data_IF_710734507564
#
_entry.id   IF_710734507564
#
_cell.length_a   1.000
_cell.length_b   1.000
_cell.length_c   1.000
_cell.angle_alpha   90.00
_cell.angle_beta   90.00
_cell.angle_gamma   90.00
#
_symmetry.space_group_name_H-M   'P 1'
#
loop_
_entity.id
_entity.type
_entity.pdbx_description
1 polymer ?
#
# COMPACT_ATOMS: atom_id res chain seq x y z
N UNK A 1 21.48 5.55 1.72
CA UNK A 1 21.74 5.71 0.56
C UNK A 1 20.35 5.64 0.02
N UNK A 2 20.12 6.77 -0.81
CA UNK A 2 18.34 6.36 -1.36
C UNK A 2 18.99 5.58 -2.47
N UNK A 3 18.08 4.55 -2.16
CA UNK A 3 17.80 4.28 -3.49
C UNK A 3 18.66 4.40 -5.22
N UNK A 4 19.29 4.34 -5.96
CA UNK A 4 19.18 5.31 -7.29
C UNK A 4 18.32 5.03 -7.76
N UNK A 5 17.66 3.75 -7.96
CA UNK A 5 16.59 3.16 -8.78
C UNK A 5 15.16 4.12 -8.63
N UNK A 6 14.94 4.70 -7.32
CA UNK A 6 14.19 5.61 -6.77
C UNK A 6 14.28 7.45 -7.17
N UNK A 7 15.62 7.24 -7.58
CA UNK A 7 16.29 8.83 -8.27
C UNK A 7 15.82 9.14 -9.63
N UNK A 8 16.30 7.83 -10.06
CA UNK A 8 16.06 7.76 -11.71
C UNK A 8 14.97 7.71 -12.83
N UNK A 9 14.30 8.46 -11.79
CA UNK A 9 12.63 9.00 -12.33
C UNK A 9 11.88 8.56 -13.12
N UNK A 10 11.72 7.14 -13.46
CA UNK A 10 10.99 6.46 -14.05
C UNK A 10 9.69 5.96 -13.34
N UNK A 11 8.82 7.09 -13.04
CA UNK A 11 7.57 7.23 -12.58
C UNK A 11 7.36 6.52 -11.32
N UNK A 12 7.96 6.14 -10.76
CA UNK A 12 7.92 5.68 -9.16
C UNK A 12 7.09 7.13 -8.30
N UNK A 13 5.79 6.94 -7.83
CA UNK A 13 4.77 7.37 -6.95
C UNK A 13 5.71 8.10 -6.13
N UNK A 14 6.66 7.80 -5.87
CA UNK A 14 7.56 9.06 -4.73
C UNK A 14 8.17 9.87 -5.64
N UNK A 15 7.97 10.14 -6.89
CA UNK A 15 8.63 11.20 -7.95
C UNK A 15 7.51 12.09 -8.35
N UNK A 16 6.45 10.98 -8.44
CA UNK A 16 4.99 11.89 -9.01
C UNK A 16 4.22 12.55 -7.32
N UNK A 17 4.86 11.85 -6.66
CA UNK A 17 4.20 12.31 -5.41
C UNK A 17 5.01 12.96 -4.43
N UNK A 18 6.54 13.15 -4.28
CA UNK A 18 7.23 14.11 -3.24
C UNK A 18 7.60 14.93 -3.88
N UNK A 19 7.98 15.12 -5.01
CA UNK A 19 9.13 16.19 -4.46
C UNK A 19 8.76 17.68 -5.83
N UNK A 20 7.26 17.65 -5.77
CA UNK A 20 6.55 18.71 -6.21
C UNK A 20 5.92 19.02 -7.42
N UNK A 21 6.58 17.47 -8.16
CA UNK A 21 6.12 17.02 -9.65
C UNK A 21 4.93 17.87 -10.05
N UNK A 22 4.03 17.05 -8.86
CA UNK A 22 2.51 17.33 -9.18
C UNK A 22 1.11 17.91 -8.41
N UNK A 23 2.56 19.30 -7.36
CA UNK A 23 1.67 19.93 -6.46
C UNK A 23 0.54 19.33 -5.88
N UNK A 24 1.14 18.21 -5.08
CA UNK A 24 0.02 17.01 -4.42
C UNK A 24 0.37 17.52 -2.89
N UNK A 25 0.06 17.34 -2.10
CA UNK A 25 -0.62 17.40 -0.69
C UNK A 25 0.33 16.16 -0.25
N UNK A 26 0.71 16.78 1.15
CA UNK A 26 0.89 15.48 1.73
C UNK A 26 0.60 14.61 1.97
N UNK A 27 -0.74 14.35 2.44
CA UNK A 27 -1.97 13.31 2.78
C UNK A 27 -1.30 12.36 1.69
N UNK A 28 -1.38 12.73 0.05
CA UNK A 28 -1.24 12.52 -0.82
C UNK A 28 -0.46 11.25 -1.38
N UNK A 29 0.94 11.95 -0.85
CA UNK A 29 1.98 11.18 -0.77
C UNK A 29 2.24 9.99 -0.02
N UNK A 30 1.15 10.06 1.36
CA UNK A 30 1.75 9.13 1.96
C UNK A 30 0.45 7.95 1.50
N UNK A 31 -0.35 7.87 1.31
CA UNK A 31 -1.83 7.07 0.66
C UNK A 31 -0.52 6.50 -1.13
N UNK A 32 0.12 6.70 -2.02
CA UNK A 32 0.79 6.75 -2.80
C UNK A 32 1.85 5.59 -2.24
N UNK A 33 3.00 6.72 -1.41
CA UNK A 33 3.93 5.81 -0.61
C UNK A 33 3.23 4.24 0.13
N UNK A 34 2.54 4.29 0.34
CA UNK A 34 1.71 3.01 1.06
C UNK A 34 1.17 1.91 -0.09
N UNK A 35 0.39 2.41 -1.08
CA UNK A 35 0.43 1.27 -2.38
C UNK A 35 1.95 1.24 -2.71
N UNK A 36 2.48 2.36 -2.99
CA UNK A 36 4.20 1.43 -3.84
C UNK A 36 4.90 0.34 -2.71
N UNK A 37 4.92 0.50 -1.26
CA UNK A 37 5.31 -0.42 -0.06
C UNK A 37 4.50 -1.71 -0.48
N UNK A 38 3.53 -1.59 -0.32
CA UNK A 38 2.78 -3.28 -0.52
C UNK A 38 2.21 -4.04 -1.88
N UNK A 39 2.79 -2.78 -2.76
CA UNK A 39 2.11 -3.28 -4.38
C UNK A 39 2.73 -4.83 -4.53
N UNK A 40 1.87 -5.56 -5.83
CA UNK A 40 1.91 -6.74 -6.44
C UNK A 40 2.65 -6.18 -7.92
N UNK A 41 3.04 -4.96 -8.14
CA UNK A 41 3.34 -4.05 -9.19
C UNK A 41 4.64 -4.07 -9.42
N UNK A 42 5.07 -3.01 -10.64
CA UNK A 42 6.01 -1.96 -10.36
C UNK A 42 5.29 -1.12 -9.57
N UNK A 43 6.29 0.29 -9.37
CA UNK A 43 6.07 1.33 -8.92
C UNK A 43 5.45 2.32 -9.99
N UNK A 44 5.73 2.06 -10.90
CA UNK A 44 5.02 2.96 -12.44
C UNK A 44 4.02 2.54 -13.03
N UNK A 45 3.05 1.17 -12.53
CA UNK A 45 1.81 0.55 -12.86
C UNK A 45 0.58 0.67 -11.45
N UNK A 46 1.12 1.56 -10.69
CA UNK A 46 0.59 1.06 -9.55
C UNK A 46 -0.97 2.33 -9.40
N UNK A 47 -0.97 2.55 -10.27
CA UNK A 47 -1.70 3.92 -10.32
C UNK A 47 -1.64 4.76 -9.33
N UNK A 48 -3.04 5.82 -9.90
CA UNK A 48 -2.99 7.05 -8.60
C UNK A 48 -4.13 6.39 -7.68
N UNK A 49 -4.14 6.51 -6.13
CA UNK A 49 -5.27 6.58 -5.41
C UNK A 49 -6.45 7.03 -5.94
N UNK A 50 -7.35 6.43 -6.31
CA UNK A 50 -8.38 7.19 -7.40
C UNK A 50 -9.14 6.80 -6.01
N UNK A 51 -10.02 8.86 -6.13
CA UNK A 51 -10.94 9.48 -4.86
C UNK A 51 -11.87 10.13 -5.85
N UNK A 52 -13.05 9.83 -5.21
CA UNK A 52 -13.93 10.48 -5.76
C UNK A 52 -14.51 11.75 -5.05
N UNK A 53 -15.00 13.02 -5.32
CA UNK A 53 -14.99 14.16 -5.18
C UNK A 53 -15.62 14.01 -3.50
N UNK A 54 -16.70 13.24 -3.09
CA UNK A 54 -17.37 13.01 -2.08
C UNK A 54 -16.05 12.32 -0.96
N UNK A 55 -15.40 10.89 -1.44
CA UNK A 55 -14.05 11.38 -0.80
C UNK A 55 -13.52 11.80 -0.04
N UNK A 56 -13.03 12.98 -1.20
CA UNK A 56 -11.76 13.66 -0.89
C UNK A 56 -12.84 14.52 0.39
N UNK A 57 -14.11 15.27 0.09
CA UNK A 57 -14.10 15.71 1.11
C UNK A 57 -14.10 14.94 2.73
N UNK A 58 -15.06 14.01 2.58
CA UNK A 58 -14.59 13.10 3.96
C UNK A 58 -13.07 12.99 4.38
N UNK A 59 -12.20 12.85 3.82
CA UNK A 59 -11.03 12.63 3.88
C UNK A 59 -10.64 14.05 4.85
N UNK A 60 -11.01 15.09 4.20
CA UNK A 60 -10.80 16.61 4.69
C UNK A 60 -11.31 16.73 6.11
N UNK A 61 -12.55 16.17 6.20
CA UNK A 61 -13.21 15.99 7.66
C UNK A 61 -12.66 15.13 8.65
N UNK A 62 -12.02 14.15 8.06
CA UNK A 62 -11.61 13.04 9.02
C UNK A 62 -10.22 13.51 9.14
N UNK A 63 -9.45 14.01 10.00
CA UNK A 63 -7.76 14.29 9.74
C UNK A 63 -7.23 13.11 8.60
N UNK A 64 -6.70 13.58 7.72
CA UNK A 64 -6.42 13.07 6.17
C UNK A 64 -5.05 11.88 7.11
N UNK A 65 -4.25 12.48 7.79
CA UNK A 65 -3.41 10.77 8.38
C UNK A 65 -3.99 10.10 8.70
N UNK A 66 -4.84 10.27 9.61
CA UNK A 66 -6.17 8.97 10.31
C UNK A 66 -7.10 8.73 9.65
N UNK A 67 -7.21 8.92 8.36
CA UNK A 67 -8.57 9.05 7.64
C UNK A 67 -8.33 7.31 7.03
N UNK A 68 -9.69 6.75 7.65
CA UNK A 68 -10.08 5.33 7.42
C UNK A 68 -10.78 5.45 6.02
N UNK A 69 -11.35 6.50 5.57
CA UNK A 69 -11.85 6.89 4.12
C UNK A 69 -10.75 6.35 2.97
N UNK A 70 -9.43 7.48 3.12
CA UNK A 70 -7.99 6.74 2.53
C UNK A 70 -7.81 5.76 2.97
N UNK A 71 -8.09 5.06 3.96
CA UNK A 71 -7.13 3.60 4.11
C UNK A 71 -8.28 2.58 3.13
N UNK A 72 -9.17 3.21 3.21
CA UNK A 72 -10.36 1.92 2.13
C UNK A 72 -10.26 2.20 0.72
N UNK A 73 -9.69 3.57 0.33
CA UNK A 73 -9.64 3.97 -1.20
C UNK A 73 -8.34 3.64 -1.68
N UNK A 74 -6.95 3.31 -0.76
CA UNK A 74 -5.62 2.62 -1.07
C UNK A 74 -6.25 1.51 -1.38
N UNK A 75 -7.10 0.43 -0.13
CA UNK A 75 -6.79 -0.90 -0.41
C UNK A 75 -7.80 -1.23 -2.00
N UNK A 76 -8.83 -0.15 -2.09
CA UNK A 76 -9.30 -0.46 -3.47
C UNK A 76 -8.73 -0.29 -4.18
N UNK A 77 -8.19 1.05 -4.45
CA UNK A 77 -6.98 0.91 -5.68
C UNK A 77 -6.00 -0.36 -5.76
N UNK A 78 -5.34 -0.67 -4.69
CA UNK A 78 -4.44 -1.69 -5.09
C UNK A 78 -5.21 -3.24 -5.80
N UNK A 79 -6.46 -3.65 -5.43
CA UNK A 79 -7.27 -4.78 -5.78
C UNK A 79 -7.68 -4.07 -7.16
N UNK A 80 -8.23 -3.35 -7.37
CA UNK A 80 -8.48 -2.32 -9.04
C UNK A 80 -7.24 -3.66 -9.87
N UNK A 81 -5.84 -2.93 -8.99
CA UNK A 81 -4.56 -2.68 -9.74
C UNK A 81 -4.37 -4.01 -10.52
N UNK A 82 -4.35 -4.83 -9.15
CA UNK A 82 -4.15 -6.35 -9.28
C UNK A 82 -5.85 -7.41 -10.41
N UNK A 83 -6.66 -6.59 -10.52
CA UNK A 83 -7.52 -6.92 -11.34
C UNK A 83 -7.13 -6.89 -12.45
N UNK A 84 -6.89 -5.66 -12.81
CA UNK A 84 -6.65 -4.76 -14.24
C UNK A 84 -5.39 -5.50 -15.02
N UNK A 85 -4.25 -6.43 -13.99
CA UNK A 85 -3.27 -7.02 -14.12
C UNK A 85 -3.46 -8.66 -14.76
N UNK A 86 -4.53 -8.86 -14.11
CA UNK A 86 -4.89 -10.30 -14.41
C UNK A 86 -5.90 -10.42 -15.58
N UNK A 87 -6.52 -9.44 -15.80
CA UNK A 87 -7.08 -8.98 -17.20
C UNK A 87 -6.10 -8.64 -18.47
N UNK A 88 -6.06 -8.76 -19.44
CA UNK A 88 -5.18 -8.49 -20.85
C UNK A 88 -5.93 -6.85 -20.85
N UNK A 89 -6.21 -6.04 -19.97
CA UNK A 89 -6.50 -4.90 -20.65
C UNK A 89 -5.19 -4.14 -20.08
N UNK A 90 -4.30 -3.30 -20.89
CA UNK A 90 -3.78 -2.62 -20.37
C UNK A 90 -4.09 -1.16 -19.58
N UNK A 91 -3.75 -1.21 -18.27
CA UNK A 91 -4.19 0.49 -17.74
C UNK A 91 -3.26 1.72 -18.69
N UNK A 92 -2.35 1.50 -19.49
CA UNK A 92 -2.01 2.45 -20.45
C UNK A 92 -2.65 2.55 -21.65
N UNK A 93 -3.32 1.55 -22.15
CA UNK A 93 -4.13 1.32 -23.29
C UNK A 93 -5.45 2.06 -23.30
N UNK A 94 -6.15 1.46 -22.34
CA UNK A 94 -7.42 1.95 -21.76
C UNK A 94 -7.61 3.17 -21.15
N UNK A 95 -6.59 3.82 -20.42
CA UNK A 95 -6.94 4.92 -19.56
C UNK A 95 -8.23 4.18 -18.71
N UNK A 96 -8.66 3.13 -18.33
CA UNK A 96 -9.40 2.48 -16.84
C UNK A 96 -9.04 1.62 -16.35
N UNK A 97 -8.50 2.21 -15.10
CA UNK A 97 -8.24 0.41 -14.64
C UNK A 97 -9.23 -0.54 -15.10
N UNK A 98 -9.59 -1.60 -14.73
CA UNK A 98 -10.79 -2.75 -14.16
C UNK A 98 -11.36 -2.20 -13.34
N UNK A 99 -12.95 -1.92 -13.09
CA UNK A 99 -13.87 -1.57 -12.05
C UNK A 99 -14.66 -3.03 -12.16
N UNK A 100 -14.91 -3.77 -11.01
CA UNK A 100 -15.40 -4.59 -10.96
C UNK A 100 -16.90 -4.73 -11.48
N UNK A 101 -17.73 -3.56 -10.54
CA UNK A 101 -18.60 -3.24 -11.14
C UNK A 101 -19.04 -2.87 -11.89
N UNK A 102 -18.27 -2.37 -12.94
CA UNK A 102 -18.68 -2.14 -14.67
C UNK A 102 -18.55 -3.42 -15.47
N UNK A 103 -16.96 -3.84 -15.14
CA UNK A 103 -16.48 -4.79 -15.60
C UNK A 103 -16.94 -6.35 -15.54
N UNK A 104 -17.47 -6.84 -14.90
CA UNK A 104 -17.62 -8.03 -14.57
C UNK A 104 -18.37 -8.75 -15.43
N UNK A 105 -19.46 -8.04 -16.51
CA UNK A 105 -19.60 -8.55 -17.22
C UNK A 105 -18.71 -9.28 -18.41
N UNK A 106 -17.62 -8.07 -18.77
CA UNK A 106 -16.69 -8.40 -20.21
C UNK A 106 -15.93 -9.40 -19.40
N UNK A 107 -15.52 -9.79 -17.86
CA UNK A 107 -14.73 -10.30 -17.51
C UNK A 107 -15.69 -12.23 -17.88
N UNK A 108 -16.77 -12.05 -18.09
CA UNK A 108 -17.55 -13.66 -17.54
C UNK A 108 -17.57 -13.29 -19.76
N UNK A 109 -17.60 -12.68 -20.46
CA UNK A 109 -17.51 -12.87 -21.51
C UNK A 109 -16.34 -13.42 -21.94
N UNK A 110 -14.69 -12.43 -21.69
CA UNK A 110 -13.37 -13.18 -22.06
C UNK A 110 -13.09 -14.72 -20.89
N UNK A 111 -13.92 -14.81 -20.16
CA UNK A 111 -13.72 -15.96 -19.85
C UNK A 111 -14.73 -17.28 -19.71
N UNK A 112 -15.72 -17.19 -19.42
CA UNK A 112 -16.90 -17.91 -19.16
C UNK A 112 -17.07 -18.17 -17.60
N UNK A 113 -16.56 -17.51 -17.14
CA UNK A 113 -16.48 -17.40 -15.32
C UNK A 113 -17.28 -16.38 -14.83
N UNK A 114 -18.52 -16.49 -14.19
CA UNK A 114 -19.57 -15.47 -13.35
C UNK A 114 -18.99 -15.53 -12.03
N UNK A 115 -18.45 -14.46 -11.72
CA UNK A 115 -18.14 -13.44 -10.42
C UNK A 115 -19.03 -12.42 -10.43
N UNK A 116 -19.41 -12.25 -9.30
CA UNK A 116 -19.99 -10.75 -8.39
C UNK A 116 -19.01 -9.90 -8.49
N UNK A 117 -18.94 -8.88 -8.10
CA UNK A 117 -17.85 -7.52 -8.16
C UNK A 117 -17.22 -7.77 -6.80
N UNK A 118 -17.69 -8.19 -5.48
CA UNK A 118 -17.46 -8.98 -4.35
C UNK A 118 -16.70 -10.10 -4.66
N UNK A 119 -17.20 -10.82 -5.35
CA UNK A 119 -15.97 -12.16 -5.46
C UNK A 119 -15.14 -11.88 -6.27
N UNK A 120 -15.24 -10.94 -7.60
CA UNK A 120 -13.83 -10.15 -7.91
C UNK A 120 -12.55 -9.90 -7.04
N UNK A 121 -12.89 -8.53 -6.22
CA UNK A 121 -12.25 -8.24 -5.10
C UNK A 121 -11.73 -9.22 -4.52
N UNK A 122 -12.45 -10.28 -3.68
CA UNK A 122 -11.96 -11.62 -3.01
C UNK A 122 -10.96 -12.14 -3.60
N UNK A 123 -10.85 -12.21 -4.97
CA UNK A 123 -10.21 -13.36 -5.87
C UNK A 123 -8.77 -11.88 -5.81
N UNK A 124 -8.69 -10.48 -6.24
CA UNK A 124 -7.55 -9.85 -5.62
C UNK A 124 -7.26 -9.62 -4.50
N UNK A 125 -7.85 -9.88 -3.32
CA UNK A 125 -7.27 -9.79 -1.70
C UNK A 125 -6.41 -11.09 -1.36
N UNK A 126 -7.11 -12.35 -2.58
CA UNK A 126 -6.20 -13.23 -2.69
C UNK A 126 -4.91 -13.45 -3.33
N UNK A 127 -5.00 -13.12 -4.47
CA UNK A 127 -3.44 -12.79 -4.87
C UNK A 127 -2.52 -11.56 -4.52
N UNK A 128 -3.36 -10.73 -3.57
CA UNK A 128 -2.92 -10.02 -2.95
C UNK A 128 -1.54 -10.72 -2.14
N UNK A 129 -2.71 -11.31 -0.87
CA UNK A 129 -1.79 -12.43 0.34
C UNK A 129 -0.82 -13.36 -0.47
N UNK A 130 -1.21 -13.98 -1.74
CA UNK A 130 0.11 -15.12 -2.01
C UNK A 130 1.66 -14.34 -2.55
N UNK A 131 0.84 -12.62 -2.83
CA UNK A 131 2.22 -12.60 -3.15
C UNK A 131 2.89 -12.27 -2.30
N UNK A 132 2.25 -11.53 -1.31
CA UNK A 132 2.86 -11.12 0.35
C UNK A 132 3.61 -12.37 1.27
N UNK A 133 2.96 -13.82 1.06
CA UNK A 133 3.50 -15.39 1.01
C UNK A 133 4.66 -15.25 1.04
N UNK A 134 5.01 -14.95 -0.53
CA UNK A 134 5.67 -15.42 -1.40
C UNK A 134 7.24 -14.67 -0.77
N UNK A 135 6.87 -13.32 -0.57
CA UNK A 135 7.68 -12.05 0.31
C UNK A 135 8.09 -12.54 1.28
N UNK A 136 7.50 -12.65 2.33
CA UNK A 136 7.90 -12.84 3.68
C UNK A 136 8.64 -14.71 3.61
N UNK A 137 8.17 -15.49 3.18
CA UNK A 137 8.64 -16.67 2.89
C UNK A 137 10.48 -16.26 2.21
N UNK A 138 10.36 -15.88 1.41
CA UNK A 138 11.79 -16.05 0.83
C UNK A 138 12.76 -14.89 1.16
N UNK A 139 11.75 -13.81 1.67
CA UNK A 139 13.04 -12.55 1.71
C UNK A 139 12.74 -12.01 3.05
N UNK A 140 11.70 -12.84 4.42
CA UNK A 140 11.68 -11.89 5.48
C UNK A 140 10.97 -10.90 5.74
N UNK A 141 10.52 -10.59 4.19
CA UNK A 141 9.69 -8.89 4.44
C UNK A 141 8.72 -8.74 5.19
N UNK A 142 8.78 -7.49 6.33
CA UNK A 142 8.80 -6.82 7.34
C UNK A 142 8.20 -5.92 7.38
N UNK A 143 7.15 -4.95 8.51
CA UNK A 143 6.86 -3.87 8.72
C UNK A 143 8.38 -2.88 8.80
N UNK A 144 9.51 -3.67 9.37
CA UNK A 144 10.45 -2.23 9.65
C UNK A 144 11.25 -2.24 8.43
N UNK A 145 11.07 -2.98 7.15
CA UNK A 145 12.24 -3.36 6.17
C UNK A 145 11.06 -2.28 4.89
N UNK A 146 9.60 -2.22 5.18
CA UNK A 146 8.64 -1.43 4.57
C UNK A 146 8.66 -0.18 4.69
N UNK A 147 8.68 0.13 6.01
CA UNK A 147 8.61 1.62 6.61
C UNK A 147 9.54 2.37 6.43
N UNK A 148 10.84 2.01 6.53
CA UNK A 148 12.33 2.44 6.81
C UNK A 148 12.39 2.51 5.28
N UNK A 149 12.56 1.83 4.36
CA UNK A 149 12.31 1.72 2.85
C UNK A 149 12.07 2.71 2.26
N UNK A 150 10.80 3.33 2.72
CA UNK A 150 10.45 4.48 2.11
C UNK A 150 10.14 5.92 2.97
N UNK A 151 9.80 5.91 4.08
CA UNK A 151 10.30 6.90 4.57
C UNK A 151 10.80 8.01 4.34
N UNK A 152 12.51 7.88 4.13
CA UNK A 152 13.39 8.66 3.26
C UNK A 152 12.59 9.68 2.31
N UNK A 153 11.81 9.25 1.74
CA UNK A 153 11.00 9.79 0.42
C UNK A 153 10.27 11.06 0.68
N UNK A 154 9.39 10.74 1.97
CA UNK A 154 8.35 11.84 2.34
C UNK A 154 9.40 12.89 3.32
N UNK A 155 10.41 12.81 3.47
CA UNK A 155 10.96 13.86 4.15
C UNK A 155 11.39 14.96 3.53
N UNK A 156 10.90 14.60 2.16
CA UNK A 156 11.17 16.62 1.22
C UNK A 156 9.80 17.11 1.71
N UNK A 157 9.68 18.70 1.35
CA UNK A 157 8.61 18.89 1.87
C UNK A 157 7.78 19.42 0.21
N UNK A 158 6.55 19.11 0.83
CA UNK A 158 4.73 19.31 -0.13
C UNK A 158 5.30 20.33 -0.83
N UNK A 159 4.55 21.32 -1.64
CA UNK A 159 4.53 22.77 -1.49
C UNK A 159 3.77 23.93 -0.93
N UNK A 160 3.30 23.21 -0.23
CA UNK A 160 3.14 23.95 1.25
C UNK A 160 4.31 24.23 2.63
N UNK A 161 5.07 23.12 2.14
CA UNK A 161 6.43 23.27 3.15
C UNK A 161 6.51 22.31 4.10
N UNK A 162 5.27 21.62 3.86
CA UNK A 162 5.04 20.41 4.94
C UNK A 162 5.42 19.08 5.05
N UNK A 163 6.50 18.24 5.48
CA UNK A 163 7.31 17.34 5.60
C UNK A 163 5.84 16.24 6.01
N UNK A 164 6.32 14.73 6.23
CA UNK A 164 5.48 13.94 6.74
C UNK A 164 6.85 13.41 7.92
N UNK A 165 6.11 13.27 9.25
CA UNK A 165 7.20 12.22 10.56
C UNK A 165 7.43 11.06 10.63
N UNK A 166 7.94 10.86 10.97
CA UNK A 166 8.36 9.31 11.37
C UNK A 166 7.22 8.79 11.98
N UNK A 167 6.58 9.72 13.19
CA UNK A 167 5.47 9.24 13.63
C UNK A 167 3.76 9.40 12.71
N UNK A 168 3.59 10.27 11.76
CA UNK A 168 2.76 10.54 10.92
C UNK A 168 2.50 9.12 10.10
N UNK A 169 3.79 8.54 9.71
CA UNK A 169 4.14 7.64 8.60
C UNK A 169 3.96 6.46 9.42
N UNK A 170 4.13 6.14 10.15
CA UNK A 170 3.77 4.64 11.12
C UNK A 170 2.60 4.63 11.56
N UNK A 171 1.83 6.04 12.00
CA UNK A 171 0.34 5.67 11.97
C UNK A 171 -0.39 5.39 10.94
N UNK A 172 -0.36 6.08 9.45
CA UNK A 172 -0.84 5.15 8.51
C UNK A 172 -0.69 3.95 8.31
N UNK A 173 0.69 3.68 8.00
CA UNK A 173 0.97 2.08 8.02
C UNK A 173 0.18 1.02 9.22
N UNK A 174 -0.43 1.39 10.21
CA UNK A 174 -0.63 1.21 11.32
C UNK A 174 -2.35 0.78 11.14
N UNK A 175 -2.73 2.09 10.71
CA UNK A 175 -4.16 2.04 10.10
C UNK A 175 -4.47 1.31 9.02
N UNK A 176 -3.66 1.36 8.33
CA UNK A 176 -3.89 0.24 6.84
C UNK A 176 -3.58 -0.97 7.14
N UNK A 177 -2.48 -1.42 8.29
CA UNK A 177 -2.62 -3.09 8.71
C UNK A 177 -3.49 -3.59 9.45
N UNK A 178 -4.45 -2.76 9.95
CA UNK A 178 -5.18 -2.85 10.75
C UNK A 178 -6.40 -3.18 9.26
N UNK A 179 -6.37 -2.14 8.71
CA UNK A 179 -7.74 -2.03 7.03
C UNK A 179 -7.30 -3.89 7.08
N UNK A 180 -6.35 -4.24 6.17
CA UNK A 180 -5.97 -5.61 6.32
C UNK A 180 -5.58 -6.51 6.47
N UNK A 181 -6.07 -6.59 7.81
CA UNK A 181 -5.75 -7.48 8.73
C UNK A 181 -4.91 -7.95 9.14
N UNK A 182 -3.40 -7.39 9.28
CA UNK A 182 -1.88 -7.64 9.46
C UNK A 182 -1.58 -7.02 10.69
N UNK A 183 -0.46 -7.72 11.64
CA UNK A 183 0.21 -7.32 13.04
C UNK A 183 1.03 -6.10 13.19
N UNK A 184 0.09 -5.36 13.53
CA UNK A 184 0.83 -3.99 14.13
C UNK A 184 2.95 -4.34 13.50
N UNK A 185 2.76 -5.38 14.60
CA UNK A 185 4.53 -4.92 14.63
C UNK A 185 5.58 -5.72 13.28
N UNK A 186 4.66 -6.92 12.73
CA UNK A 186 5.50 -8.33 11.66
C UNK A 186 4.93 -7.13 10.41
N UNK A 187 3.69 -6.50 10.50
CA UNK A 187 3.11 -6.63 8.88
C UNK A 187 2.99 -7.51 8.48
N UNK A 188 2.90 -8.81 9.16
CA UNK A 188 2.20 -10.63 8.57
C UNK A 188 0.78 -10.26 8.99
N UNK A 189 0.13 -10.72 7.68
CA UNK A 189 -1.35 -11.27 7.97
C UNK A 189 -1.54 -12.15 9.18
N UNK A 190 -2.63 -11.91 9.90
CA UNK A 190 -3.29 -13.09 10.68
C UNK A 190 -3.87 -14.52 10.11
N UNK A 191 -3.88 -15.18 10.96
CA UNK A 191 -4.25 -16.51 10.26
C UNK A 191 -5.71 -16.41 10.01
N UNK A 192 -6.46 -15.71 10.44
CA UNK A 192 -7.74 -15.36 10.00
C UNK A 192 -8.27 -14.57 8.99
N UNK A 193 -7.13 -13.92 8.39
CA UNK A 193 -6.84 -13.18 7.16
C UNK A 193 -6.61 -14.15 6.00
N UNK A 194 -5.62 -14.95 6.18
CA UNK A 194 -5.62 -16.20 5.46
C UNK A 194 -6.82 -16.93 5.38
N UNK A 195 -7.24 -17.43 5.93
CA UNK A 195 -8.70 -18.53 6.05
C UNK A 195 -9.35 -17.83 5.70
N UNK A 196 -10.25 -16.32 5.61
CA UNK A 196 -11.14 -15.47 4.80
C UNK A 196 -11.01 -15.39 3.69
N UNK A 197 -9.25 -15.59 3.12
CA UNK A 197 -8.77 -15.65 1.82
C UNK A 197 -8.85 -17.12 1.32
N UNK A 198 -9.57 -17.70 1.81
CA UNK A 198 -9.45 -19.32 1.48
C UNK A 198 -7.97 -19.89 1.51
N UNK A 199 -7.12 -19.53 1.86
CA UNK A 199 -5.57 -19.46 2.07
C UNK A 199 -5.02 -20.33 3.00
N UNK A 200 -5.77 -21.22 3.83
CA UNK A 200 -5.35 -21.95 5.48
C UNK A 200 -4.00 -22.72 4.84
N UNK A 201 -4.51 -23.45 3.89
CA UNK A 201 -2.89 -24.05 3.92
C UNK A 201 -1.92 -23.34 3.57
N UNK A 202 -1.77 -22.28 3.24
CA UNK A 202 -0.87 -20.91 2.97
C UNK A 202 -0.35 -20.89 4.48
N UNK A 203 -1.49 -20.93 4.96
CA UNK A 203 -0.93 -20.04 6.91
C UNK A 203 -0.36 -20.98 7.53
N UNK A 204 -0.93 -22.68 7.14
CA UNK A 204 -0.29 -23.48 7.91
C UNK A 204 1.08 -23.83 7.66
N UNK A 205 1.48 -23.80 6.04
CA UNK A 205 3.15 -23.63 5.88
C UNK A 205 3.71 -22.40 6.45
N UNK A 206 3.53 -21.19 6.72
CA UNK A 206 3.93 -20.02 6.69
C UNK A 206 3.65 -20.26 8.35
N UNK A 207 3.16 -20.53 9.20
CA UNK A 207 3.31 -21.18 10.96
C UNK A 207 4.37 -21.97 11.15
N UNK A 208 4.24 -23.17 10.51
CA UNK A 208 5.39 -24.04 10.28
C UNK A 208 6.63 -23.24 10.47
N UNK A 209 7.03 -21.92 9.64
CA UNK A 209 8.14 -21.25 9.71
C UNK A 209 8.10 -20.07 10.55
N UNK A 210 7.16 -19.96 11.65
CA UNK A 210 7.03 -18.65 12.74
C UNK A 210 7.01 -18.01 11.98
N UNK A 211 6.02 -18.01 10.55
CA UNK A 211 5.97 -16.09 9.83
C UNK A 211 4.34 -15.71 10.09
N UNK A 212 3.59 -16.56 10.96
CA UNK A 212 1.97 -16.42 11.48
C UNK A 212 2.61 -15.41 12.79
N UNK A 213 1.61 -14.42 13.02
CA UNK A 213 1.63 -13.40 14.52
C UNK A 213 0.41 -14.32 15.12
N UNK A 214 0.36 -14.18 16.51
CA UNK A 214 -0.69 -14.67 17.26
C UNK A 214 -1.96 -13.14 16.87
N UNK A 215 -3.17 -13.70 16.77
CA UNK A 215 -4.28 -13.52 16.63
C UNK A 215 -4.44 -12.54 17.64
N UNK A 216 -4.66 -11.07 17.76
CA UNK A 216 -4.90 -10.22 18.42
C UNK A 216 -3.63 -9.29 17.97
N UNK A 217 -2.16 -9.86 18.01
CA UNK A 217 -1.62 -9.23 17.57
C UNK A 217 -0.11 -9.37 18.53
N UNK A 218 1.19 -9.24 18.54
CA UNK A 218 2.64 -9.27 18.81
C UNK A 218 2.44 -8.77 20.47
N UNK A 219 2.38 -9.64 20.99
CA UNK A 219 2.30 -8.89 22.43
C UNK A 219 3.61 -8.13 22.79
N UNK A 220 3.31 -6.91 23.13
CA UNK A 220 4.78 -5.85 23.80
C UNK A 220 5.40 -4.99 23.12
N UNK A 221 4.46 -5.40 21.89
CA UNK A 221 5.23 -4.52 20.38
C UNK A 221 5.00 -2.77 20.73
N UNK A 222 6.33 -2.17 20.31
CA UNK A 222 6.28 -0.64 20.74
C UNK A 222 7.32 -0.14 19.54
N UNK A 223 6.85 0.62 18.83
CA UNK A 223 6.84 1.54 17.90
C UNK A 223 8.25 1.45 18.13
N UNK A 224 9.10 1.17 16.87
CA UNK A 224 10.89 1.80 16.61
C UNK A 224 10.77 3.23 16.76
N UNK A 225 11.48 3.49 17.49
CA UNK A 225 12.43 5.36 17.40
C UNK A 225 12.67 5.67 15.99
N UNK A 226 12.95 6.60 15.23
CA UNK A 226 12.78 7.16 13.99
C UNK A 226 14.73 6.55 13.55
N UNK A 227 15.12 5.63 12.74
CA UNK A 227 16.41 5.71 12.23
C UNK A 227 17.09 6.31 11.94
N UNK A 228 16.76 7.39 11.18
CA UNK A 228 16.81 8.55 10.42
C UNK A 228 17.26 9.31 11.49
N UNK A 229 17.06 9.73 12.68
CA UNK A 229 16.73 10.93 13.73
C UNK A 229 18.46 11.46 13.67
N UNK A 230 18.68 12.51 13.40
CA UNK A 230 20.34 13.04 13.18
C UNK A 230 20.74 12.87 11.97
N UNK A 231 20.03 12.33 10.87
CA UNK A 231 20.83 12.05 9.41
C UNK A 231 20.10 13.08 8.35
N UNK A 232 18.65 13.83 8.87
CA UNK A 232 18.55 15.11 8.19
C UNK A 232 19.27 16.12 8.10
N UNK A 233 19.85 16.35 6.64
CA UNK A 233 21.14 17.04 6.23
C UNK A 233 20.03 18.56 6.59
N UNK A 234 21.16 19.14 7.93
CA UNK A 234 20.65 20.62 8.10
C UNK A 234 20.72 21.36 7.36
N UNK A 235 19.43 21.98 6.56
CA UNK A 235 19.56 23.33 5.85
C UNK A 235 19.90 24.24 6.03
N UNK A 236 20.79 24.04 6.76
CA UNK A 236 21.88 25.71 7.69
C UNK A 236 22.84 25.95 7.29
N UNK A 237 23.78 25.52 6.42
CA UNK A 237 24.67 25.48 5.47
C UNK A 237 24.66 25.76 4.06
N UNK A 238 23.97 26.32 3.33
CA UNK A 238 24.06 27.02 2.12
C UNK A 238 23.48 27.94 1.92
N UNK A 239 23.66 29.04 2.57
CA UNK A 239 23.10 30.53 2.69
C UNK A 239 24.47 31.53 2.40
#
# INVERSE_FOLDING_TARGET
PIPVSLEAGWGHSSHWSGRGFTGCQKWFWVANNLINMLNTRDAMGSGHTHISTEQYRKIMEEDPCHSQTLADAVLRTENTAILTDSVPCGEWQSNEPFYPEENAEQFYAATGISYTPQELLAQADRARLLFRAILMRNYGRCRDMEVETVFPFMTYPDPAGDTVTWDEWNDWVALYYKTIGFDLATGWPFRSTWEKAGLGDVADELDALGLVPPEGGTPGYVRRANPFDGHVRKKEEQA
#
